data_IF_948351198886
#
_entry.id   IF_948351198886
#
_cell.length_a   1.000
_cell.length_b   1.000
_cell.length_c   1.000
_cell.angle_alpha   90.00
_cell.angle_beta   90.00
_cell.angle_gamma   90.00
#
_symmetry.space_group_name_H-M   'P 1'
#
loop_
_entity.id
_entity.type
_entity.pdbx_description
1 polymer ?
#
# COMPACT_ATOMS: atom_id res chain seq x y z
N UNK A 1 5.95 33.66 -11.22
CA UNK A 1 6.93 32.18 -10.61
C UNK A 1 6.81 31.00 -10.49
N UNK A 2 5.42 30.55 -10.18
CA UNK A 2 4.89 29.32 -9.70
C UNK A 2 4.46 28.81 -11.10
N UNK A 3 4.58 29.11 -12.15
CA UNK A 3 3.53 28.73 -13.20
C UNK A 3 4.65 27.94 -14.14
N UNK A 4 6.09 29.06 -14.19
CA UNK A 4 7.22 28.63 -15.34
C UNK A 4 7.67 27.02 -14.65
N UNK A 5 7.88 27.38 -13.22
CA UNK A 5 8.46 26.11 -12.85
C UNK A 5 7.99 24.83 -12.73
N UNK A 6 6.33 24.99 -12.25
CA UNK A 6 5.41 23.85 -12.70
C UNK A 6 5.63 23.34 -14.68
N UNK A 7 5.81 24.59 -15.29
CA UNK A 7 5.38 23.86 -16.90
C UNK A 7 7.16 23.51 -16.98
N UNK A 8 8.41 24.22 -16.49
CA UNK A 8 9.56 23.24 -16.60
C UNK A 8 9.76 21.93 -16.25
N UNK A 9 9.45 21.77 -15.02
CA UNK A 9 9.09 20.70 -14.09
C UNK A 9 8.28 19.32 -14.85
N UNK A 10 7.48 19.62 -15.94
CA UNK A 10 6.47 18.81 -16.26
C UNK A 10 6.91 18.56 -17.51
N UNK A 11 7.79 19.25 -18.17
CA UNK A 11 9.06 18.89 -19.28
C UNK A 11 9.67 18.14 -19.30
N UNK A 12 10.29 18.43 -17.93
CA UNK A 12 11.61 17.37 -17.52
C UNK A 12 11.02 16.40 -17.36
N UNK A 13 10.00 16.30 -16.49
CA UNK A 13 9.53 14.63 -16.32
C UNK A 13 8.85 13.97 -17.66
N UNK A 14 8.56 14.58 -18.15
CA UNK A 14 7.98 14.00 -19.77
C UNK A 14 9.34 14.07 -20.53
N UNK A 15 9.93 14.25 -20.23
CA UNK A 15 11.60 14.10 -20.81
C UNK A 15 12.01 12.06 -20.34
N UNK A 16 11.98 12.84 -19.12
CA UNK A 16 12.76 11.71 -18.13
C UNK A 16 11.64 10.27 -18.87
N UNK A 17 10.10 10.23 -18.87
CA UNK A 17 9.21 9.15 -19.05
C UNK A 17 9.45 8.50 -20.36
N UNK A 18 9.82 9.52 -21.44
CA UNK A 18 10.45 9.40 -22.72
C UNK A 18 11.40 8.67 -23.05
N UNK A 19 12.99 9.28 -22.19
CA UNK A 19 14.24 8.59 -22.40
C UNK A 19 13.31 7.19 -21.88
N UNK A 20 13.16 6.81 -20.63
CA UNK A 20 12.81 5.56 -19.74
C UNK A 20 12.24 4.59 -21.06
N UNK A 21 10.89 5.17 -21.88
CA UNK A 21 10.93 3.78 -22.33
C UNK A 21 11.72 3.75 -23.48
N UNK A 22 11.94 4.52 -24.32
CA UNK A 22 13.21 4.33 -25.37
C UNK A 22 13.90 3.07 -24.49
N UNK A 23 14.84 2.80 -23.22
CA UNK A 23 15.28 1.75 -23.03
C UNK A 23 14.41 0.29 -23.25
N UNK A 24 14.75 -0.27 -23.92
CA UNK A 24 14.24 -1.87 -24.05
C UNK A 24 14.14 -2.45 -22.99
N UNK A 25 14.49 -2.28 -22.07
CA UNK A 25 14.40 -2.79 -20.54
C UNK A 25 13.12 -3.59 -20.22
N UNK A 26 12.90 -5.17 -20.19
CA UNK A 26 12.07 -5.35 -19.50
C UNK A 26 12.38 -6.44 -18.31
N UNK A 27 11.26 -6.24 -17.42
CA UNK A 27 11.72 -7.07 -16.11
C UNK A 27 10.78 -8.32 -15.99
N UNK A 28 11.30 -9.27 -15.15
CA UNK A 28 10.47 -10.33 -15.39
C UNK A 28 9.30 -10.33 -14.41
N UNK A 29 8.01 -10.58 -14.47
CA UNK A 29 6.92 -10.38 -13.83
C UNK A 29 7.41 -10.65 -11.98
N UNK A 30 7.83 -12.41 -12.03
CA UNK A 30 8.40 -13.39 -11.04
C UNK A 30 9.25 -12.79 -10.35
N UNK A 31 10.53 -11.86 -10.61
CA UNK A 31 11.45 -11.50 -9.90
C UNK A 31 11.51 -10.21 -8.97
N UNK A 32 10.00 -9.84 -8.99
CA UNK A 32 9.69 -8.13 -8.73
C UNK A 32 9.69 -8.00 -7.21
N UNK A 33 9.61 -7.57 -6.16
CA UNK A 33 9.54 -7.24 -5.14
C UNK A 33 8.06 -6.57 -4.91
N UNK A 34 7.00 -6.55 -4.13
CA UNK A 34 5.76 -6.35 -4.21
C UNK A 34 5.63 -6.00 -2.46
N UNK A 35 5.29 -4.94 -2.23
CA UNK A 35 4.76 -3.98 -1.44
C UNK A 35 3.17 -3.67 -1.05
N UNK A 36 2.61 -4.45 -0.67
CA UNK A 36 0.94 -4.13 -0.38
C UNK A 36 0.86 -3.28 0.98
N UNK A 37 0.33 -2.09 0.66
CA UNK A 37 -0.51 -1.47 2.30
C UNK A 37 -1.80 -0.98 2.10
N UNK A 38 -2.38 -0.08 3.06
CA UNK A 38 -3.12 0.64 3.07
C UNK A 38 -2.07 2.03 2.43
N UNK A 39 -3.12 2.92 1.90
CA UNK A 39 -2.26 4.16 2.17
C UNK A 39 -2.34 5.16 3.74
N UNK A 40 -1.38 5.61 4.16
CA UNK A 40 -0.60 5.82 5.06
C UNK A 40 -0.10 4.76 6.19
N UNK A 41 -0.55 3.57 5.79
CA UNK A 41 0.18 2.24 6.18
C UNK A 41 1.40 1.71 6.40
N UNK A 42 2.54 2.98 6.35
CA UNK A 42 3.87 2.94 6.51
C UNK A 42 4.58 2.01 5.14
N UNK A 43 4.09 1.95 4.04
CA UNK A 43 4.68 1.13 3.11
C UNK A 43 5.68 2.18 2.51
N UNK A 44 5.74 3.38 2.60
CA UNK A 44 6.78 4.39 1.79
C UNK A 44 8.34 4.14 2.55
N UNK A 45 8.15 3.88 4.09
CA UNK A 45 9.19 3.64 4.70
C UNK A 45 10.43 2.99 4.49
N UNK A 46 9.22 2.01 4.37
CA UNK A 46 9.56 0.09 3.75
C UNK A 46 10.11 0.15 2.17
N UNK A 47 9.50 0.85 1.25
CA UNK A 47 10.01 0.78 0.28
C UNK A 47 10.95 1.60 0.06
N UNK A 48 11.59 2.69 1.09
CA UNK A 48 13.07 3.21 0.85
C UNK A 48 13.65 2.37 1.22
N UNK A 49 13.85 1.64 2.72
CA UNK A 49 14.60 0.98 3.00
C UNK A 49 15.17 -0.20 2.13
N UNK A 50 13.87 -0.70 1.61
CA UNK A 50 13.82 -2.39 0.53
C UNK A 50 14.30 -1.54 -1.04
N UNK A 51 14.46 -0.24 -1.51
CA UNK A 51 15.43 0.11 -2.78
C UNK A 51 16.97 0.48 -1.72
N UNK A 52 17.56 0.07 -0.94
CA UNK A 52 18.42 -0.45 -0.87
C UNK A 52 19.58 -1.68 -1.33
N UNK A 53 18.92 -2.49 -2.14
CA UNK A 53 18.90 -3.57 -2.41
C UNK A 53 19.53 -2.79 -3.69
N UNK A 54 20.64 -3.94 -3.77
CA UNK A 54 21.25 -3.43 -5.38
C UNK A 54 20.64 -3.72 -6.96
N UNK A 55 20.74 -2.61 -7.39
CA UNK A 55 20.12 -2.64 -8.80
C UNK A 55 18.38 -3.00 -8.37
N UNK A 56 18.03 -2.00 -7.68
CA UNK A 56 16.79 -1.80 -7.85
C UNK A 56 16.04 -0.37 -7.90
N UNK A 57 14.72 -0.60 -8.71
CA UNK A 57 14.28 0.82 -8.79
C UNK A 57 12.91 0.39 -8.28
N UNK A 58 12.31 1.76 -7.74
CA UNK A 58 11.10 1.77 -7.10
C UNK A 58 10.07 1.90 -8.36
N UNK A 59 8.73 1.29 -8.09
CA UNK A 59 7.47 1.47 -9.64
C UNK A 59 6.21 1.87 -8.44
N UNK A 60 6.25 3.34 -8.51
CA UNK A 60 5.25 4.00 -7.60
C UNK A 60 3.77 3.77 -7.74
N UNK A 61 3.00 3.71 -6.55
CA UNK A 61 1.67 3.30 -6.97
C UNK A 61 0.69 2.86 -7.80
N UNK A 62 0.68 1.43 -8.64
CA UNK A 62 0.68 1.13 -9.83
C UNK A 62 -0.89 1.22 -9.91
N UNK A 63 -1.46 1.10 -8.81
CA UNK A 63 -3.16 0.91 -9.08
C UNK A 63 -3.37 2.69 -8.46
N UNK A 64 -2.94 3.82 -8.56
CA UNK A 64 -3.30 5.08 -8.51
C UNK A 64 -4.70 5.29 -9.95
N UNK A 65 -5.91 5.30 -9.42
CA UNK A 65 -6.72 5.46 -10.86
C UNK A 65 -6.50 6.65 -10.96
N UNK A 66 -6.44 8.06 -10.36
CA UNK A 66 -6.07 8.88 -11.27
C UNK A 66 -5.15 9.00 -12.40
N UNK A 67 -3.80 8.30 -11.91
CA UNK A 67 -2.79 8.56 -12.65
C UNK A 67 -2.68 6.81 -13.85
N UNK A 68 -3.45 5.81 -13.24
CA UNK A 68 -3.45 4.62 -14.32
C UNK A 68 -4.50 4.62 -14.83
N UNK A 69 -4.19 4.58 -16.13
CA UNK A 69 -5.76 4.72 -17.31
C UNK A 69 -5.84 3.46 -17.87
N UNK A 70 -5.37 2.44 -17.33
CA UNK A 70 -5.29 1.09 -17.67
C UNK A 70 -6.63 0.16 -17.11
N UNK A 71 -6.41 0.60 -15.43
CA UNK A 71 -7.02 -0.09 -14.62
C UNK A 71 -8.34 0.82 -14.43
N UNK A 72 -8.25 2.08 -14.73
CA UNK A 72 -9.43 3.36 -15.04
C UNK A 72 -10.07 2.32 -16.05
N UNK A 73 -9.54 2.23 -17.05
CA UNK A 73 -10.29 1.31 -18.32
C UNK A 73 -11.20 0.19 -17.95
N UNK A 74 -10.38 -0.76 -17.32
CA UNK A 74 -11.13 -1.88 -16.75
C UNK A 74 -11.78 -1.86 -15.51
N UNK A 75 -12.77 -0.54 -15.25
CA UNK A 75 -13.39 -0.19 -14.43
C UNK A 75 -12.94 -1.23 -12.88
N UNK A 76 -11.36 -0.67 -12.73
CA UNK A 76 -11.44 -0.74 -11.22
C UNK A 76 -12.12 0.27 -10.30
N UNK A 77 -12.10 -0.45 -9.05
CA UNK A 77 -12.71 0.69 -7.73
C UNK A 77 -11.36 0.97 -7.42
N UNK A 78 -11.30 1.81 -6.43
CA UNK A 78 -9.96 2.27 -5.77
C UNK A 78 -9.39 1.26 -5.01
N UNK A 79 -10.00 0.19 -4.21
CA UNK A 79 -10.28 -0.71 -3.50
C UNK A 79 -10.06 -2.52 -4.13
N UNK A 80 -9.70 -2.55 -5.29
CA UNK A 80 -10.42 -3.55 -6.18
C UNK A 80 -9.93 -4.63 -5.52
N UNK A 81 -11.12 -5.68 -5.43
CA UNK A 81 -11.33 -7.26 -4.68
C UNK A 81 -11.50 -7.44 -6.03
N UNK A 82 -10.73 -9.12 -6.07
CA UNK A 82 -10.71 -10.24 -7.13
C UNK A 82 -10.50 -11.32 -6.16
N UNK A 83 -11.77 -12.24 -6.84
CA UNK A 83 -11.38 -13.57 -5.60
C UNK A 83 -10.42 -14.64 -6.21
N UNK A 84 -9.83 -14.83 -5.09
CA UNK A 84 -8.40 -15.77 -5.24
C UNK A 84 -8.31 -16.56 -6.60
N UNK A 85 -9.17 -17.54 -7.56
CA UNK A 85 -9.20 -18.31 -7.85
C UNK A 85 -9.76 -17.50 -9.26
N UNK A 86 -10.59 -16.53 -9.37
CA UNK A 86 -10.78 -15.97 -10.39
C UNK A 86 -10.12 -15.92 -11.58
N UNK A 87 -10.22 -16.40 -12.79
CA UNK A 87 -9.62 -15.85 -14.25
C UNK A 87 -10.11 -14.69 -15.09
N UNK A 88 -9.28 -13.07 -14.51
CA UNK A 88 -10.10 -12.29 -15.17
C UNK A 88 -8.64 -11.67 -16.11
N UNK A 89 -8.09 -12.41 -17.04
CA UNK A 89 -7.00 -11.91 -18.39
C UNK A 89 -6.84 -10.67 -18.38
N UNK A 90 -7.95 -9.49 -18.73
CA UNK A 90 -7.50 -8.29 -18.58
C UNK A 90 -6.97 -8.02 -17.52
N UNK A 91 -7.07 -8.19 -16.32
CA UNK A 91 -6.93 -7.80 -15.14
C UNK A 91 -4.90 -8.13 -14.98
N UNK A 92 -5.22 -9.63 -15.46
CA UNK A 92 -3.86 -10.52 -15.60
C UNK A 92 -2.66 -9.84 -16.42
N UNK A 93 -3.33 -9.11 -17.65
CA UNK A 93 -2.46 -8.72 -18.85
C UNK A 93 -2.02 -7.08 -18.42
N UNK A 94 -2.77 -6.39 -17.54
CA UNK A 94 -2.01 -4.94 -16.86
C UNK A 94 -1.52 -5.22 -15.83
N UNK A 95 -1.39 -5.84 -14.77
CA UNK A 95 -0.19 -6.57 -14.20
C UNK A 95 0.95 -6.99 -14.41
N UNK A 96 0.87 -7.61 -15.97
CA UNK A 96 1.74 -7.85 -16.73
C UNK A 96 2.90 -6.80 -17.14
N UNK A 97 1.70 -6.39 -17.36
CA UNK A 97 2.61 -4.35 -18.12
C UNK A 97 3.13 -4.23 -16.58
N UNK A 98 3.01 -3.96 -15.53
CA UNK A 98 3.06 -3.29 -13.85
C UNK A 98 4.49 -4.02 -14.01
N UNK A 99 4.11 -5.44 -13.92
CA UNK A 99 5.43 -6.14 -13.22
C UNK A 99 6.63 -6.22 -14.41
N UNK A 100 6.38 -6.35 -15.73
CA UNK A 100 8.13 -6.02 -16.65
C UNK A 100 8.04 -4.81 -16.79
N UNK A 101 7.67 -3.36 -15.75
CA UNK A 101 8.10 -1.70 -16.02
C UNK A 101 7.73 -1.26 -17.25
N UNK A 102 6.10 -1.94 -17.64
CA UNK A 102 5.56 -0.96 -19.01
C UNK A 102 4.66 0.22 -18.64
N UNK A 103 4.39 0.00 -17.39
CA UNK A 103 3.46 1.42 -16.97
C UNK A 103 3.84 2.66 -16.14
N UNK A 104 5.16 3.03 -17.29
CA UNK A 104 5.94 4.81 -17.00
C UNK A 104 5.03 5.64 -17.58
N UNK A 105 5.06 6.37 -16.43
CA UNK A 105 4.43 7.86 -16.15
C UNK A 105 5.38 8.70 -15.72
N UNK A 106 4.67 10.05 -15.08
CA UNK A 106 5.39 10.86 -14.18
C UNK A 106 4.96 10.46 -12.29
N UNK A 107 3.85 9.80 -12.24
CA UNK A 107 3.41 8.96 -11.14
C UNK A 107 4.22 8.08 -10.52
N UNK A 108 4.26 6.78 -11.51
CA UNK A 108 5.30 5.33 -11.78
C UNK A 108 6.50 5.93 -11.09
N UNK A 109 7.13 7.00 -11.78
CA UNK A 109 8.88 7.36 -11.43
C UNK A 109 8.76 8.40 -10.32
N UNK A 110 7.98 8.73 -9.62
CA UNK A 110 8.26 9.47 -8.48
C UNK A 110 9.46 9.69 -7.82
N UNK A 111 10.12 8.27 -7.30
CA UNK A 111 10.59 7.86 -6.62
C UNK A 111 12.13 7.39 -7.39
N UNK A 112 12.33 7.06 -8.52
CA UNK A 112 12.86 6.83 -9.45
C UNK A 112 13.63 7.54 -10.44
N UNK A 113 14.92 8.02 -10.64
CA UNK A 113 15.59 8.25 -11.62
C UNK A 113 15.93 7.59 -12.72
N UNK A 114 16.50 8.37 -13.69
CA UNK A 114 16.76 7.76 -15.09
C UNK A 114 17.99 6.72 -15.14
N UNK A 115 18.76 6.76 -14.79
CA UNK A 115 20.38 6.22 -14.18
C UNK A 115 19.56 5.02 -13.15
N UNK A 116 19.16 5.17 -11.82
CA UNK A 116 18.92 4.38 -11.37
C UNK A 116 17.69 3.12 -12.22
N UNK A 117 16.80 3.86 -13.03
CA UNK A 117 16.10 2.72 -13.61
C UNK A 117 16.72 1.73 -14.68
N UNK A 118 18.29 2.42 -15.48
CA UNK A 118 18.60 1.91 -16.25
C UNK A 118 19.50 0.97 -15.71
N UNK A 119 20.28 0.78 -14.81
CA UNK A 119 20.68 0.15 -14.06
C UNK A 119 20.03 -1.24 -13.32
N UNK A 120 18.45 -0.89 -12.46
CA UNK A 120 17.88 -1.81 -12.01
C UNK A 120 17.12 -2.97 -12.86
N UNK A 121 17.75 -4.46 -12.36
CA UNK A 121 17.29 -5.37 -12.43
C UNK A 121 16.00 -6.38 -12.18
N UNK A 122 15.92 -5.31 -11.10
CA UNK A 122 14.19 -5.76 -10.32
C UNK A 122 13.93 -4.66 -9.51
N UNK A 123 12.21 -4.51 -9.86
CA UNK A 123 11.54 -3.47 -9.36
C UNK A 123 10.96 -3.75 -7.95
N UNK A 124 11.09 -2.49 -7.68
CA UNK A 124 9.98 -2.93 -5.87
C UNK A 124 8.67 -1.79 -6.34
N UNK A 125 7.72 -2.60 -6.41
CA UNK A 125 6.52 -2.22 -6.99
C UNK A 125 5.85 -2.41 -5.27
N UNK A 126 5.56 -1.06 -5.21
CA UNK A 126 4.51 -0.38 -3.87
C UNK A 126 2.97 -0.31 -4.38
N UNK A 127 2.31 -1.07 -4.06
CA UNK A 127 1.04 -1.26 -4.46
C UNK A 127 0.22 -0.31 -3.01
N UNK A 128 -0.05 0.76 -3.34
CA UNK A 128 -1.07 0.77 -1.66
C UNK A 128 -2.50 0.50 -2.59
N UNK A 129 -3.41 0.24 -1.29
CA UNK A 129 -4.92 -0.28 -1.84
C UNK A 129 -5.10 -1.47 -2.98
N UNK A 130 -4.00 -2.65 -3.21
CA UNK A 130 -4.47 -3.75 -3.86
C UNK A 130 -4.45 -4.46 -2.09
N UNK A 131 -4.92 -4.46 -0.94
CA UNK A 131 -4.30 -5.67 0.00
C UNK A 131 -6.24 -6.87 -0.52
N UNK A 132 -7.11 -6.29 -0.72
CA UNK A 132 -8.32 -7.36 -1.55
C UNK A 132 -7.92 -8.06 -2.25
N UNK A 133 -6.90 -7.58 -3.29
CA UNK A 133 -6.54 -8.53 -5.00
C UNK A 133 -5.10 -9.17 -4.30
N UNK A 134 -5.12 -9.04 -3.22
CA UNK A 134 -3.49 -9.25 -3.09
C UNK A 134 -3.46 -11.02 -2.92
N UNK A 135 -4.54 -11.85 -2.53
CA UNK A 135 -4.77 -13.27 -2.80
C UNK A 135 -4.92 -13.67 -4.13
N UNK A 136 -5.27 -12.80 -4.85
CA UNK A 136 -5.32 -13.30 -6.58
C UNK A 136 -4.23 -13.06 -7.16
N UNK A 137 -3.41 -12.28 -7.14
CA UNK A 137 -2.17 -11.71 -7.75
C UNK A 137 -1.16 -12.75 -7.27
N UNK A 138 -1.08 -13.43 -6.29
CA UNK A 138 -0.13 -14.29 -5.03
C UNK A 138 -0.51 -15.75 -6.08
N UNK A 139 -1.99 -15.73 -7.05
CA UNK A 139 -2.31 -17.04 -7.37
C UNK A 139 -1.68 -16.59 -9.28
N UNK A 140 -1.24 -15.69 -9.55
CA UNK A 140 -0.96 -15.64 -10.54
C UNK A 140 0.05 -15.61 -11.28
N UNK A 141 0.65 -15.62 -10.24
CA UNK A 141 2.48 -15.23 -10.50
C UNK A 141 2.99 -16.48 -9.45
N UNK A 142 4.08 -17.16 -9.56
CA UNK A 142 5.40 -17.73 -8.90
C UNK A 142 6.26 -16.68 -8.52
N UNK A 143 6.37 -15.91 -7.76
CA UNK A 143 6.95 -14.77 -7.11
C UNK A 143 8.38 -15.25 -6.51
N UNK A 144 9.58 -15.07 -6.99
CA UNK A 144 10.60 -14.93 -6.94
C UNK A 144 11.01 -15.01 -4.66
N UNK A 145 10.38 -13.65 -4.65
CA UNK A 145 10.51 -12.56 -3.60
C UNK A 145 8.91 -12.91 -2.91
N UNK A 146 8.39 -13.81 -2.03
CA UNK A 146 7.48 -13.69 -1.40
C UNK A 146 6.67 -11.82 -1.01
N UNK A 147 5.25 -11.56 -1.66
CA UNK A 147 5.33 -10.60 -1.46
C UNK A 147 4.91 -10.21 -0.08
N UNK A 148 5.41 -8.49 0.12
CA UNK A 148 4.98 -8.50 1.25
C UNK A 148 3.58 -7.65 2.02
N UNK A 149 2.62 -7.63 2.89
CA UNK A 149 1.77 -6.94 3.00
C UNK A 149 2.06 -6.73 4.53
N UNK A 150 1.94 -4.94 4.22
CA UNK A 150 2.33 -4.27 5.20
C UNK A 150 0.80 -4.08 6.16
N UNK A 151 0.65 -4.49 7.07
CA UNK A 151 -0.77 -3.77 7.78
C UNK A 151 -0.56 -2.85 9.14
N UNK A 152 -1.26 -2.07 9.44
CA UNK A 152 -0.91 -0.73 10.57
C UNK A 152 -2.41 -0.89 11.29
N UNK A 153 -2.27 -0.67 12.68
CA UNK A 153 -3.37 -0.23 13.38
C UNK A 153 -4.54 0.27 12.43
N UNK A 154 -5.82 0.09 12.68
CA UNK A 154 -7.10 1.05 11.83
C UNK A 154 -6.96 2.40 12.28
N UNK A 155 -6.93 2.75 13.39
CA UNK A 155 -7.17 4.32 13.76
C UNK A 155 -5.89 4.88 13.42
N UNK A 156 -4.61 4.25 13.41
CA UNK A 156 -3.27 4.99 12.81
C UNK A 156 -3.63 5.51 11.47
N UNK A 157 -4.25 4.82 10.56
CA UNK A 157 -4.46 4.58 9.19
C UNK A 157 -5.50 5.49 8.93
N UNK A 158 -6.29 5.36 9.53
CA UNK A 158 -7.87 7.09 9.94
C UNK A 158 -7.27 7.87 10.05
N UNK A 159 -6.60 7.88 11.13
CA UNK A 159 -5.89 9.42 11.94
C UNK A 159 -5.02 10.20 10.82
N UNK A 160 -4.89 9.17 9.81
CA UNK A 160 -3.33 9.73 9.13
C UNK A 160 -4.09 10.50 7.87
N UNK A 161 -4.78 9.40 7.35
CA UNK A 161 -5.87 9.90 6.08
C UNK A 161 -6.65 11.08 6.42
N UNK A 162 -7.22 11.34 7.22
CA UNK A 162 -7.97 12.57 7.57
C UNK A 162 -6.85 13.49 8.13
N UNK A 163 -6.17 13.66 8.28
CA UNK A 163 -4.92 14.84 8.56
C UNK A 163 -3.82 15.14 6.86
N UNK A 164 -4.14 13.60 6.26
CA UNK A 164 -3.46 14.31 4.72
C UNK A 164 -3.92 15.50 3.70
N UNK A 165 -4.97 15.43 3.87
CA UNK A 165 -6.33 16.65 3.21
C UNK A 165 -6.44 15.82 1.66
N UNK A 166 -6.13 14.30 1.58
CA UNK A 166 -6.39 13.39 0.46
C UNK A 166 -7.63 13.30 0.81
N UNK A 167 -8.45 12.86 2.19
CA UNK A 167 -9.69 12.68 2.56
C UNK A 167 -10.83 13.78 2.93
N UNK A 168 -10.46 15.21 2.47
CA UNK A 168 -10.70 16.52 3.08
C UNK A 168 -11.90 16.15 1.92
N UNK A 169 -12.75 15.27 2.11
CA UNK A 169 -14.54 15.35 1.54
C UNK A 169 -15.70 15.69 2.56
N UNK A 170 -16.91 16.10 2.31
CA UNK A 170 -17.91 15.98 3.66
C UNK A 170 -18.70 14.57 3.74
N UNK A 171 -18.71 14.07 4.37
CA UNK A 171 -18.84 12.86 5.04
C UNK A 171 -20.53 12.75 3.80
N UNK A 172 -20.77 11.59 3.28
CA UNK A 172 -21.84 11.33 2.90
C UNK A 172 -22.50 10.17 3.20
N UNK A 173 -23.51 9.34 3.02
CA UNK A 173 -24.05 8.01 3.18
C UNK A 173 -22.85 6.96 2.44
N UNK A 174 -22.71 5.76 3.06
CA UNK A 174 -21.84 4.47 2.35
C UNK A 174 -22.67 3.96 1.20
N UNK A 175 -21.64 3.82 0.50
CA UNK A 175 -22.32 3.96 -1.96
C UNK A 175 -20.95 2.88 -2.00
N UNK A 176 -21.60 1.44 -1.75
CA UNK A 176 -20.81 0.46 -2.17
C UNK A 176 -20.08 1.10 -3.61
N UNK A 177 -18.79 0.45 -3.69
CA UNK A 177 -18.02 0.89 -5.04
C UNK A 177 -18.61 0.66 -5.57
N UNK A 178 -19.28 0.54 -7.41
CA UNK A 178 -19.35 -0.22 -8.86
C UNK A 178 -18.18 -0.56 -9.33
N UNK A 179 -18.64 -1.63 -10.11
CA UNK A 179 -17.40 -2.21 -10.72
C UNK A 179 -17.54 -3.72 -10.23
N UNK A 180 -16.65 -4.62 -11.60
CA UNK A 180 -16.62 -6.36 -10.98
C UNK A 180 -16.23 -6.83 -9.93
N UNK A 181 -16.83 -7.82 -8.63
CA UNK A 181 -16.66 -8.22 -7.80
C UNK A 181 -16.98 -7.18 -6.38
N UNK A 182 -17.44 -6.34 -6.37
CA UNK A 182 -17.96 -5.18 -5.25
C UNK A 182 -18.85 -5.84 -4.62
N UNK A 183 -18.83 -6.76 -4.88
CA UNK A 183 -20.13 -7.51 -3.23
C UNK A 183 -19.50 -7.67 -2.24
N UNK A 184 -18.68 -8.10 -1.80
CA UNK A 184 -17.59 -7.86 -0.61
C UNK A 184 -18.31 -6.52 0.21
N UNK A 185 -18.18 -5.71 -0.48
CA UNK A 185 -18.62 -3.89 0.10
C UNK A 185 -19.72 -4.19 -0.16
N UNK A 186 -21.03 -5.15 -0.42
CA UNK A 186 -22.15 -5.09 -0.15
C UNK A 186 -22.72 -6.29 1.44
N UNK A 187 -21.83 -7.07 1.33
CA UNK A 187 -22.15 -8.30 2.35
C UNK A 187 -22.73 -7.63 3.74
N UNK A 188 -22.12 -6.78 4.14
CA UNK A 188 -22.30 -5.97 5.19
C UNK A 188 -23.34 -5.29 5.10
N UNK A 189 -24.24 -4.87 4.15
CA UNK A 189 -24.92 -3.61 3.49
C UNK A 189 -25.69 -3.12 4.90
N UNK A 190 -26.50 -4.00 5.80
CA UNK A 190 -27.16 -3.58 7.42
C UNK A 190 -25.90 -2.74 7.62
N UNK A 191 -25.12 -3.54 8.27
CA UNK A 191 -24.14 -2.22 9.07
C UNK A 191 -23.49 -1.13 8.28
N UNK A 192 -23.23 -1.08 7.21
CA UNK A 192 -22.32 -0.36 6.07
C UNK A 192 -23.89 1.13 6.27
N UNK A 193 -24.76 1.35 6.12
CA UNK A 193 -25.44 2.11 6.01
C UNK A 193 -25.95 2.67 7.50
N UNK A 194 -25.73 2.05 8.34
CA UNK A 194 -25.68 2.79 9.61
C UNK A 194 -24.21 3.94 9.83
N UNK A 195 -23.89 3.86 8.91
CA UNK A 195 -22.25 4.63 9.86
C UNK A 195 -22.52 6.07 9.31
N UNK A 196 -22.42 6.76 10.30
CA UNK A 196 -22.48 8.04 11.00
C UNK A 196 -21.79 9.22 10.77
N UNK A 197 -19.91 8.54 10.36
CA UNK A 197 -18.96 9.59 10.36
C UNK A 197 -18.00 8.74 9.56
N UNK A 198 -17.04 9.89 8.96
CA UNK A 198 -16.00 9.74 7.93
C UNK A 198 -14.76 8.38 8.79
N UNK A 199 -15.10 8.74 9.98
CA UNK A 199 -14.05 7.83 10.70
C UNK A 199 -14.60 6.49 10.16
N UNK A 200 -15.40 5.96 10.49
CA UNK A 200 -16.51 4.92 10.39
C UNK A 200 -16.53 4.31 9.01
N UNK A 201 -16.93 4.81 8.21
CA UNK A 201 -16.44 4.87 6.73
C UNK A 201 -15.38 4.32 6.20
N UNK A 202 -13.75 5.23 7.05
CA UNK A 202 -12.39 4.50 6.79
C UNK A 202 -12.32 3.08 7.40
N UNK A 203 -12.63 3.37 8.52
CA UNK A 203 -12.48 1.97 9.64
C UNK A 203 -13.27 0.61 8.76
N UNK A 204 -14.53 0.85 8.21
CA UNK A 204 -15.43 -0.27 7.65
C UNK A 204 -14.04 -0.33 6.22
N UNK A 205 -14.08 0.37 5.44
CA UNK A 205 -13.25 0.31 4.20
C UNK A 205 -11.65 -0.57 4.41
N UNK A 206 -11.03 -0.16 5.56
CA UNK A 206 -10.04 -1.21 6.08
C UNK A 206 -10.29 -2.47 6.14
N UNK A 207 -11.20 -2.33 7.16
CA UNK A 207 -11.76 -3.70 7.73
C UNK A 207 -12.05 -4.73 6.80
N UNK A 208 -13.19 -4.62 5.53
CA UNK A 208 -13.30 -5.39 4.26
C UNK A 208 -12.44 -5.48 3.49
N UNK A 209 -11.23 -4.71 3.09
CA UNK A 209 -10.19 -4.94 2.79
C UNK A 209 -9.08 -5.81 3.02
N UNK A 210 -9.01 -5.30 4.41
CA UNK A 210 -7.50 -6.10 4.95
C UNK A 210 -8.47 -7.63 5.51
N UNK A 211 -9.60 -8.07 5.90
CA UNK A 211 -10.27 -9.36 6.47
C UNK A 211 -9.91 -10.44 4.97
N UNK A 212 -10.18 -9.51 3.72
CA UNK A 212 -9.79 -10.74 2.71
C UNK A 212 -8.57 -10.97 2.25
N UNK A 213 -7.35 -10.44 3.12
CA UNK A 213 -5.76 -11.26 2.60
C UNK A 213 -5.26 -11.13 4.00
N UNK A 214 -6.22 -11.10 5.03
CA UNK A 214 -5.81 -11.95 6.38
C UNK A 214 -6.46 -13.27 6.72
N UNK A 215 -7.45 -13.44 5.80
CA UNK A 215 -7.72 -15.15 6.38
C UNK A 215 -8.43 -15.69 4.65
N UNK A 216 -7.31 -15.21 4.15
CA UNK A 216 -6.80 -15.54 2.55
C UNK A 216 -6.44 -17.34 3.11
N UNK A 217 -7.00 -18.18 1.66
CA UNK A 217 -6.18 -19.60 1.82
C UNK A 217 -5.02 -19.45 0.90
N UNK A 218 -4.49 -18.54 0.24
CA UNK A 218 -3.34 -17.87 -0.28
C UNK A 218 -2.22 -17.37 1.10
N UNK A 219 -2.99 -17.48 1.98
CA UNK A 219 -2.12 -16.85 2.83
C UNK A 219 -0.24 -16.74 3.14
N UNK A 220 -0.03 -18.29 2.86
CA UNK A 220 1.58 -18.82 3.40
C UNK A 220 2.08 -18.12 1.61
N UNK A 221 1.80 -17.58 0.97
CA UNK A 221 2.55 -16.94 -0.41
C UNK A 221 3.02 -15.59 -0.35
N UNK A 222 2.22 -15.03 0.55
CA UNK A 222 2.85 -13.63 1.19
C UNK A 222 3.44 -13.11 2.67
N UNK A 223 4.25 -12.27 3.57
CA UNK A 223 4.66 -12.35 4.91
C UNK A 223 3.63 -11.25 4.63
N UNK A 224 3.54 -11.34 6.04
CA UNK A 224 2.84 -10.34 6.96
C UNK A 224 4.07 -9.42 7.77
N UNK A 225 3.92 -8.83 7.71
CA UNK A 225 4.40 -6.81 8.25
C UNK A 225 3.53 -6.31 9.19
N UNK A 226 3.65 -6.41 10.89
CA UNK A 226 3.03 -5.27 11.26
C UNK A 226 3.62 -4.45 11.71
N UNK A 227 2.98 -3.10 10.88
CA UNK A 227 3.70 -1.97 11.50
C UNK A 227 3.94 -1.60 12.72
N UNK A 228 3.73 -2.01 13.50
CA UNK A 228 3.70 -1.26 14.97
C UNK A 228 4.92 -2.33 15.52
N UNK A 229 5.09 -3.75 15.39
CA UNK A 229 6.54 -4.00 15.61
C UNK A 229 7.55 -3.88 14.99
N UNK A 230 7.24 -3.08 13.71
CA UNK A 230 8.05 -2.67 12.32
C UNK A 230 8.40 -1.30 12.73
N UNK A 231 8.20 -0.47 14.00
CA UNK A 231 8.03 0.56 14.41
C UNK A 231 9.35 0.11 15.81
N UNK A 232 8.98 -0.66 16.61
CA UNK A 232 9.42 -0.96 17.54
C UNK A 232 10.72 -1.60 17.55
N UNK A 233 11.05 -2.83 16.61
CA UNK A 233 12.24 -3.27 16.40
C UNK A 233 12.53 -3.53 14.79
N UNK A 234 12.56 -2.54 13.78
CA UNK A 234 12.56 -2.41 12.36
C UNK A 234 13.98 -3.50 11.97
N UNK A 235 15.04 -3.67 12.84
CA UNK A 235 16.15 -4.41 12.55
C UNK A 235 15.62 -5.74 12.52
N UNK A 236 15.26 -6.34 13.38
CA UNK A 236 14.13 -7.79 13.82
C UNK A 236 13.37 -8.17 12.19
N UNK A 237 12.42 -6.55 12.23
CA UNK A 237 11.74 -7.69 10.88
C UNK A 237 12.34 -7.71 9.92
N UNK A 238 13.05 -6.48 9.33
CA UNK A 238 13.94 -6.58 8.14
C UNK A 238 14.70 -7.79 8.12
N UNK A 239 15.28 -8.30 8.80
CA UNK A 239 15.95 -9.58 8.99
C UNK A 239 15.14 -10.69 8.87
N UNK A 240 13.76 -10.77 9.35
CA UNK A 240 12.68 -12.08 8.90
C UNK A 240 12.30 -11.88 7.67
N UNK A 241 12.09 -10.51 7.28
CA UNK A 241 11.69 -10.35 6.00
C UNK A 241 12.78 -10.97 4.99
N UNK A 242 14.35 -11.03 4.82
CA UNK A 242 14.99 -11.04 3.92
C UNK A 242 15.43 -12.64 4.20
N UNK A 243 15.06 -13.50 5.66
CA UNK A 243 15.15 -14.50 5.92
C UNK A 243 14.16 -15.67 4.92
N UNK A 244 12.75 -14.34 5.47
CA UNK A 244 11.95 -15.55 4.38
C UNK A 244 12.04 -15.65 2.59
N UNK A 245 12.97 -14.23 1.67
CA UNK A 245 13.04 -14.32 1.12
C UNK A 245 14.43 -15.09 0.43
N UNK A 246 15.32 -15.68 1.77
CA UNK A 246 16.62 -16.66 1.62
C UNK A 246 17.48 -15.35 0.72
N UNK A 247 17.95 -14.37 1.35
CA UNK A 247 18.94 -13.57 0.98
C UNK A 247 19.28 -12.75 1.54
N UNK A 248 20.84 -12.16 1.67
CA UNK A 248 21.56 -11.64 2.33
C UNK A 248 20.83 -10.31 2.57
N UNK A 249 20.53 -9.91 4.02
CA UNK A 249 20.50 -8.16 4.24
C UNK A 249 21.31 -7.66 3.78
N UNK A 250 21.16 -6.54 3.34
CA UNK A 250 22.57 -5.76 2.48
C UNK A 250 22.67 -4.64 3.63
N UNK A 251 23.99 -4.73 3.96
CA UNK A 251 24.52 -3.71 4.90
C UNK A 251 24.11 -2.61 5.31
N UNK A 252 23.37 -1.64 3.79
CA UNK A 252 23.38 -0.02 3.37
C UNK A 252 21.52 -0.28 4.11
N UNK A 253 20.88 -0.97 4.29
CA UNK A 253 19.94 -1.38 4.77
C UNK A 253 19.51 -0.72 6.12
N UNK A 254 20.33 -0.95 7.05
CA UNK A 254 20.51 -0.50 8.47
C UNK A 254 20.88 0.71 9.00
N UNK A 255 21.64 1.46 8.00
CA UNK A 255 21.72 2.96 7.48
C UNK A 255 20.53 3.77 7.50
N UNK A 256 19.52 2.86 6.63
CA UNK A 256 18.34 3.48 6.40
C UNK A 256 17.16 3.29 7.70
N UNK A 257 17.34 2.25 8.36
CA UNK A 257 16.76 2.27 9.96
C UNK A 257 16.43 3.26 10.58
N UNK A 258 17.58 4.25 10.82
CA UNK A 258 17.35 5.46 11.82
C UNK A 258 16.89 6.70 11.07
N UNK A 259 16.22 6.76 9.64
CA UNK A 259 15.91 7.94 8.73
C UNK A 259 14.83 7.37 8.90
N UNK A 260 13.82 8.46 9.04
CA UNK A 260 12.14 9.03 8.62
C UNK A 260 11.89 9.39 7.40
N UNK A 261 11.07 8.59 7.31
CA UNK A 261 10.22 8.02 5.88
C UNK A 261 10.12 9.51 5.15
N UNK A 262 10.17 9.69 3.58
CA UNK A 262 10.24 10.66 2.84
C UNK A 262 8.67 11.91 3.00
N UNK A 263 7.51 10.94 3.55
CA UNK A 263 6.16 11.16 3.95
C UNK A 263 5.81 11.27 4.91
N UNK A 264 6.98 11.60 6.05
CA UNK A 264 6.49 11.79 7.42
C UNK A 264 6.48 13.85 7.55
N UNK A 265 5.17 14.56 7.82
CA UNK A 265 5.49 15.65 8.08
C UNK A 265 5.74 16.45 9.42
N UNK A 266 6.34 15.46 10.01
CA UNK A 266 6.54 16.13 11.84
C UNK A 266 8.35 16.20 11.64
N UNK A 267 8.90 17.05 11.71
CA UNK A 267 9.91 17.19 11.75
C UNK A 267 10.73 16.91 13.73
N UNK A 268 9.72 16.89 14.42
CA UNK A 268 10.13 16.83 15.71
C UNK A 268 10.93 15.69 16.17
N UNK A 269 11.84 15.93 16.80
CA UNK A 269 13.36 14.44 16.91
C UNK A 269 12.89 14.09 18.22
N UNK A 270 11.88 14.68 19.27
CA UNK A 270 11.75 14.20 20.61
C UNK A 270 10.62 13.45 20.86
N UNK A 271 9.75 12.89 19.84
CA UNK A 271 8.87 12.18 20.26
C UNK A 271 8.81 10.60 20.42
N UNK A 272 8.55 10.30 21.52
CA UNK A 272 9.03 8.59 21.74
C UNK A 272 8.35 8.07 21.16
N UNK A 273 8.82 6.49 20.79
CA UNK A 273 8.15 5.08 19.91
C UNK A 273 6.64 4.82 20.79
N UNK A 274 6.82 5.12 21.55
CA UNK A 274 5.07 4.93 22.27
C UNK A 274 4.17 5.83 21.83
N UNK A 275 4.62 7.47 22.14
CA UNK A 275 4.14 8.67 21.51
C UNK A 275 3.70 8.68 20.47
N UNK A 276 4.78 8.28 19.22
CA UNK A 276 4.26 7.86 17.52
C UNK A 276 3.20 7.35 17.97
N UNK A 277 3.27 5.74 18.16
CA UNK A 277 2.15 4.69 17.62
C UNK A 277 1.02 5.39 18.70
N UNK A 278 0.95 5.69 19.53
CA UNK A 278 -0.11 6.11 20.00
C UNK A 278 -0.69 7.71 19.94
N UNK A 279 0.17 8.33 19.12
CA UNK A 279 -0.24 9.85 18.33
C UNK A 279 -1.74 9.39 18.32
N UNK A 280 -2.39 8.69 17.45
CA UNK A 280 -3.73 8.51 16.58
C UNK A 280 -4.77 8.54 18.01
N UNK A 281 -4.32 8.60 19.18
CA UNK A 281 -5.57 8.44 20.41
C UNK A 281 -5.70 9.67 20.32
N UNK A 282 -4.73 11.21 20.01
CA UNK A 282 -5.46 12.15 20.61
C UNK A 282 -6.36 13.07 19.27
N UNK A 283 -6.82 11.99 18.25
CA UNK A 283 -7.20 12.64 17.01
C UNK A 283 -8.25 12.06 17.00
N UNK A 284 -9.39 11.51 18.00
CA UNK A 284 -10.25 10.59 18.12
C UNK A 284 -10.86 11.17 19.63
N UNK A 285 -12.32 10.73 20.18
CA UNK A 285 -13.01 11.39 20.91
C UNK A 285 -13.09 10.18 21.77
N UNK A 286 -13.45 9.77 23.17
CA UNK A 286 -13.51 8.49 23.32
C UNK A 286 -14.74 8.07 22.69
N UNK A 287 -16.08 8.07 22.34
CA UNK A 287 -16.96 8.04 22.06
C UNK A 287 -16.60 7.59 20.82
N UNK A 288 -15.98 8.27 19.98
CA UNK A 288 -15.55 7.88 18.68
C UNK A 288 -14.31 6.62 18.35
N UNK A 289 -13.88 6.84 19.71
CA UNK A 289 -12.68 5.12 19.50
C UNK A 289 -13.89 3.72 20.19
N UNK A 290 -14.80 4.24 20.73
CA UNK A 290 -15.64 3.09 20.94
C UNK A 290 -16.73 2.87 19.99
N UNK A 291 -17.16 3.61 19.31
CA UNK A 291 -17.90 2.95 17.89
C UNK A 291 -16.54 2.81 16.87
N UNK A 292 -16.17 3.12 16.65
CA UNK A 292 -14.91 2.72 16.21
C UNK A 292 -14.38 0.92 16.18
N UNK A 293 -14.17 0.86 17.37
CA UNK A 293 -13.91 -0.43 18.16
C UNK A 293 -14.93 -1.31 17.69
N UNK A 294 -16.21 -1.11 18.24
CA UNK A 294 -17.56 -2.11 18.49
C UNK A 294 -17.49 -2.02 16.49
N UNK A 295 -17.44 -1.51 15.80
CA UNK A 295 -17.95 -1.36 14.24
C UNK A 295 -16.50 -2.49 13.74
N UNK A 296 -15.25 -2.49 14.50
CA UNK A 296 -14.20 -3.31 13.84
C UNK A 296 -14.78 -5.09 14.37
N UNK A 297 -14.83 -4.83 15.65
CA UNK A 297 -15.31 -6.03 16.42
C UNK A 297 -16.71 -6.95 15.66
N UNK A 298 -17.15 -6.37 14.62
CA UNK A 298 -19.07 -6.65 14.29
C UNK A 298 -17.97 -7.41 12.48
N UNK A 299 -16.58 -6.97 12.01
CA UNK A 299 -16.22 -7.64 10.86
C UNK A 299 -15.36 -9.10 11.31
N UNK A 300 -15.78 -9.20 13.18
CA UNK A 300 -14.90 -10.57 12.75
C UNK A 300 -13.36 -10.94 12.28
N UNK A 301 -12.32 -10.06 12.20
CA UNK A 301 -10.78 -10.15 11.64
C UNK A 301 -10.72 -11.24 12.63
N UNK A 302 -10.13 -12.26 12.31
CA UNK A 302 -9.37 -13.57 12.74
C UNK A 302 -8.15 -13.33 12.57
N UNK A 303 -7.60 -12.05 13.17
CA UNK A 303 -6.22 -11.49 13.73
C UNK A 303 -5.93 -11.45 14.77
N UNK A 304 -4.34 -12.29 15.16
CA UNK A 304 -4.42 -11.97 16.78
C UNK A 304 -3.74 -10.77 17.01
N UNK A 305 -2.96 -10.14 16.01
CA UNK A 305 -2.50 -8.52 16.03
C UNK A 305 -3.49 -7.48 16.16
N UNK A 306 -4.48 -7.84 15.50
CA UNK A 306 -5.89 -6.87 15.36
C UNK A 306 -6.62 -6.69 16.29
N UNK A 307 -6.63 -7.97 17.41
CA UNK A 307 -7.52 -8.25 18.41
C UNK A 307 -6.30 -7.18 19.58
N UNK A 308 -4.88 -7.08 20.11
CA UNK A 308 -4.59 -6.54 20.70
C UNK A 308 -4.55 -4.80 20.44
N UNK A 309 -5.67 -4.12 19.68
CA UNK A 309 -6.58 -3.01 19.67
C UNK A 309 -8.04 -3.02 20.14
N UNK A 310 -8.45 -4.22 20.56
CA UNK A 310 -10.19 -3.94 20.75
C UNK A 310 -10.51 -4.73 21.98
N UNK A 311 -9.28 -4.33 22.98
CA UNK A 311 -9.04 -4.14 24.23
C UNK A 311 -9.10 -3.45 25.22
#
# INVERSE_FOLDING_TARGET
MDTINRIKNRIELEHKVLRIKSLKKRFKPEDQILIFSDPRGGSTWLAEMINTIPNSAILWEPLHLKYMTDFKKLGFSWRQFIPEKEEWNEAKKAFDKVLSGKVLNEWTLLKTDIETYKEADKLIVKICRGNALLPWIVNQYNFKYKPIYLIRNPFAVVSSQLKQGGWDYKFSNYKAPQGRFSKIFSDNKNLLEKLSSKEELLIANWCITNKVALESNSRFKYQVVYYEDFVDDPVKCIQKIFNNWRITVPENIYKSVSKKSSTTKRKDHNVSKDEYLNSWKNSFSLLQIQKCTDLIKKFEIQDEYINRYLD
#
